data_IF_049145400418
#
_entry.id   IF_049145400418
#
_cell.length_a   1.000
_cell.length_b   1.000
_cell.length_c   1.000
_cell.angle_alpha   90.00
_cell.angle_beta   90.00
_cell.angle_gamma   90.00
#
_symmetry.space_group_name_H-M   'P 1'
#
loop_
_entity.id
_entity.type
_entity.pdbx_description
1 polymer ?
#
# COMPACT_ATOMS: atom_id res chain seq x y z
N UNK A 1 24.66 -59.05 -2.13
CA UNK A 1 25.65 -57.99 -1.37
C UNK A 1 25.86 -56.59 -2.48
N UNK A 2 26.84 -56.75 -3.31
CA UNK A 2 27.11 -54.74 -4.07
C UNK A 2 25.94 -54.51 -4.80
N UNK A 3 24.78 -55.81 -5.14
CA UNK A 3 23.66 -54.96 -5.57
C UNK A 3 22.45 -54.73 -4.69
N UNK A 4 22.90 -54.63 -3.61
CA UNK A 4 21.77 -54.97 -2.45
C UNK A 4 21.53 -52.90 -1.88
N UNK A 5 23.32 -53.42 -1.88
CA UNK A 5 24.43 -51.57 -1.44
C UNK A 5 23.49 -50.90 -3.07
N UNK A 6 23.90 -51.06 -3.95
CA UNK A 6 23.41 -50.19 -4.97
C UNK A 6 21.59 -49.38 -4.94
N UNK A 7 20.66 -50.50 -4.89
CA UNK A 7 19.06 -50.55 -4.82
C UNK A 7 18.90 -49.74 -3.81
N UNK A 8 19.76 -49.66 -2.16
CA UNK A 8 19.41 -49.15 -1.19
C UNK A 8 20.49 -47.45 -1.43
N UNK A 9 21.32 -47.47 -2.02
CA UNK A 9 21.89 -45.99 -2.32
C UNK A 9 20.67 -45.45 -3.47
N UNK A 10 20.36 -45.83 -4.38
CA UNK A 10 19.60 -45.06 -5.28
C UNK A 10 18.32 -44.97 -4.72
N UNK A 11 17.40 -45.70 -3.91
CA UNK A 11 16.37 -45.42 -3.11
C UNK A 11 16.54 -44.17 -1.97
N UNK A 12 17.69 -44.07 -1.60
CA UNK A 12 17.87 -42.84 -0.37
C UNK A 12 17.88 -41.65 -1.38
N UNK A 13 19.32 -41.60 -2.65
CA UNK A 13 19.24 -40.93 -3.41
C UNK A 13 17.41 -39.64 -3.99
N UNK A 14 16.81 -41.09 -4.40
CA UNK A 14 15.56 -40.93 -4.69
C UNK A 14 14.50 -40.22 -3.78
N UNK A 15 14.38 -40.42 -2.51
CA UNK A 15 14.20 -40.21 -1.23
C UNK A 15 14.58 -38.79 -0.87
N UNK A 16 15.54 -38.61 -0.74
CA UNK A 16 16.37 -37.42 -0.97
C UNK A 16 16.08 -36.43 -1.90
N UNK A 17 16.07 -36.60 -3.06
CA UNK A 17 15.47 -36.00 -4.24
C UNK A 17 14.13 -35.79 -3.82
N UNK A 18 12.96 -36.53 -3.72
CA UNK A 18 11.17 -36.15 -3.35
C UNK A 18 11.39 -35.55 -2.16
N UNK A 19 12.44 -35.62 -1.26
CA UNK A 19 12.15 -34.57 0.34
C UNK A 19 12.51 -33.03 0.27
N UNK A 20 13.88 -32.91 -1.04
CA UNK A 20 14.44 -31.86 -0.96
C UNK A 20 13.55 -30.65 -2.01
N UNK A 21 12.98 -31.15 -2.89
CA UNK A 21 12.50 -30.19 -4.07
C UNK A 21 11.12 -29.25 -3.16
N UNK A 22 10.79 -29.68 -1.83
CA UNK A 22 9.91 -28.80 -1.33
C UNK A 22 10.35 -27.19 -0.81
N UNK A 23 11.58 -26.77 -1.27
CA UNK A 23 12.37 -25.93 -1.28
C UNK A 23 11.87 -24.76 -2.30
N UNK A 24 10.74 -24.94 -3.04
CA UNK A 24 10.24 -24.26 -3.86
C UNK A 24 9.73 -23.11 -3.61
N UNK A 25 10.16 -21.75 -2.72
CA UNK A 25 9.11 -20.62 -2.52
C UNK A 25 9.52 -19.93 -3.53
N UNK A 26 7.85 -19.90 -3.93
CA UNK A 26 7.49 -18.73 -4.79
C UNK A 26 7.73 -17.66 -4.26
N UNK A 27 9.09 -16.61 -4.18
CA UNK A 27 8.61 -15.67 -4.44
C UNK A 27 7.38 -14.82 -5.78
N UNK A 28 6.35 -14.65 -5.35
CA UNK A 28 5.74 -13.87 -5.68
C UNK A 28 5.58 -12.36 -5.66
N UNK A 29 7.18 -11.69 -6.08
CA UNK A 29 6.97 -10.50 -6.04
C UNK A 29 5.99 -9.71 -7.06
N UNK A 30 4.84 -9.29 -5.98
CA UNK A 30 4.01 -8.08 -6.20
C UNK A 30 4.74 -7.05 -6.63
N UNK A 31 4.43 -7.01 -8.08
CA UNK A 31 5.47 -5.53 -8.53
C UNK A 31 3.89 -4.44 -8.26
N UNK A 32 4.20 -3.87 -7.14
CA UNK A 32 3.02 -2.87 -7.09
C UNK A 32 3.70 -1.34 -7.49
N UNK A 33 2.69 -1.09 -7.91
CA UNK A 33 2.83 0.40 -8.59
C UNK A 33 2.75 1.60 -8.27
N UNK A 34 3.82 1.79 -7.15
CA UNK A 34 4.39 2.76 -6.21
C UNK A 34 3.84 4.42 -7.17
N UNK A 35 4.17 3.91 -8.11
CA UNK A 35 4.12 5.99 -8.57
C UNK A 35 3.04 5.94 -8.94
N UNK A 36 1.69 4.87 -8.60
CA UNK A 36 0.76 5.00 -8.73
C UNK A 36 -0.05 5.32 -6.97
N UNK A 37 0.61 4.66 -6.09
CA UNK A 37 0.24 4.20 -4.92
C UNK A 37 0.64 6.02 -4.18
N UNK A 38 1.99 6.31 -4.74
CA UNK A 38 2.56 7.79 -4.01
C UNK A 38 1.70 9.15 -4.53
N UNK A 39 0.70 8.73 -5.63
CA UNK A 39 0.09 9.77 -6.16
C UNK A 39 -1.48 9.59 -5.73
N UNK A 40 -2.33 8.19 -5.57
CA UNK A 40 -3.10 8.21 -4.42
C UNK A 40 -2.98 8.88 -3.41
N UNK A 41 -2.24 8.64 -2.41
CA UNK A 41 -1.63 9.35 -1.44
C UNK A 41 -1.53 10.38 -1.19
N UNK A 42 -1.00 11.23 -2.22
CA UNK A 42 -1.14 12.95 -2.31
C UNK A 42 -2.42 13.26 -2.83
N UNK A 43 -3.34 12.41 -3.47
CA UNK A 43 -4.98 12.89 -3.77
C UNK A 43 -5.95 12.75 -2.36
N UNK A 44 -5.42 11.56 -1.99
CA UNK A 44 -6.11 11.74 -0.40
C UNK A 44 -5.63 13.05 0.81
N UNK A 45 -4.61 13.38 0.97
CA UNK A 45 -4.00 14.78 1.24
C UNK A 45 -4.98 16.01 0.91
N UNK A 46 -5.03 16.07 -0.68
CA UNK A 46 -5.93 16.76 -1.28
C UNK A 46 -7.38 17.17 -0.94
N UNK A 47 -7.47 15.20 -0.86
CA UNK A 47 -9.54 15.26 -0.35
C UNK A 47 -9.84 15.67 0.97
N UNK A 48 -8.44 16.14 1.81
CA UNK A 48 -8.69 16.44 2.98
C UNK A 48 -8.71 18.07 3.57
N UNK A 49 -8.26 18.97 2.57
CA UNK A 49 -7.91 20.31 2.44
C UNK A 49 -9.09 20.91 3.50
N UNK A 50 -9.14 21.51 3.78
CA UNK A 50 -10.41 22.76 4.05
C UNK A 50 -10.15 23.76 3.77
N UNK A 51 -11.33 25.20 3.97
CA UNK A 51 -10.91 26.07 3.76
C UNK A 51 -11.66 26.34 1.90
N UNK A 52 -11.29 27.63 1.32
CA UNK A 52 -11.01 28.09 0.34
C UNK A 52 -10.18 27.06 -0.67
N UNK A 53 -10.95 26.30 -1.59
CA UNK A 53 -9.87 25.19 -2.40
C UNK A 53 -9.58 26.03 -3.53
N UNK A 54 -8.47 25.55 -4.35
CA UNK A 54 -7.85 26.45 -5.51
C UNK A 54 -8.61 25.90 -6.95
N UNK A 55 -9.12 26.84 -7.75
CA UNK A 55 -9.44 26.57 -9.27
C UNK A 55 -9.14 25.50 -9.26
N UNK A 56 -7.54 25.28 -9.55
CA UNK A 56 -6.89 23.99 -10.42
C UNK A 56 -6.95 22.49 -9.33
N UNK A 57 -7.87 22.53 -8.14
CA UNK A 57 -8.37 21.04 -7.50
C UNK A 57 -8.25 20.14 -8.40
N UNK A 58 -8.00 19.02 -7.80
CA UNK A 58 -7.76 17.48 -8.85
C UNK A 58 -8.82 16.55 -8.30
N UNK A 59 -9.35 17.17 -7.22
CA UNK A 59 -10.98 16.02 -6.73
C UNK A 59 -11.77 16.75 -6.80
N UNK A 60 -12.79 16.48 -7.91
CA UNK A 60 -13.58 17.38 -8.47
C UNK A 60 -15.08 17.31 -7.07
N UNK A 61 -15.77 16.55 -6.88
CA UNK A 61 -16.53 16.31 -5.43
C UNK A 61 -16.31 17.26 -4.24
N UNK A 62 -14.75 17.84 -3.88
CA UNK A 62 -14.59 18.78 -3.10
C UNK A 62 -14.81 20.08 -3.40
N UNK A 63 -15.59 20.99 -2.44
CA UNK A 63 -15.42 22.61 -2.90
C UNK A 63 -15.39 23.09 -1.53
N UNK A 64 -15.30 24.38 -1.50
CA UNK A 64 -14.73 25.41 -0.72
C UNK A 64 -16.12 24.76 0.66
N UNK A 65 -15.29 24.77 2.25
CA UNK A 65 -15.84 24.67 3.69
C UNK A 65 -14.94 25.46 4.38
N UNK A 66 -15.46 25.02 5.65
CA UNK A 66 -15.19 26.21 6.75
C UNK A 66 -14.50 27.68 6.85
N UNK A 67 -15.03 28.03 5.95
CA UNK A 67 -14.48 29.82 5.74
C UNK A 67 -15.17 30.61 6.56
N UNK A 68 -15.40 30.16 8.03
CA UNK A 68 -15.87 30.44 8.84
C UNK A 68 -15.00 30.89 10.03
N UNK A 69 -14.19 29.74 10.06
CA UNK A 69 -13.47 29.18 10.82
C UNK A 69 -12.46 30.61 11.45
N UNK A 70 -12.32 30.67 12.68
CA UNK A 70 -11.70 31.83 13.46
C UNK A 70 -12.40 32.97 13.67
N UNK A 71 -13.71 33.07 12.82
CA UNK A 71 -14.37 34.56 13.10
C UNK A 71 -14.68 35.26 14.22
N UNK A 72 -15.30 33.79 15.40
CA UNK A 72 -15.91 34.65 16.51
C UNK A 72 -14.72 34.95 17.51
N UNK A 73 -13.46 35.15 17.33
CA UNK A 73 -12.16 35.42 17.76
C UNK A 73 -11.24 36.22 17.30
N UNK A 74 -12.18 36.98 15.79
CA UNK A 74 -11.63 38.08 14.70
C UNK A 74 -10.61 37.41 14.06
N UNK A 75 -10.38 36.03 14.10
CA UNK A 75 -9.05 35.63 13.28
C UNK A 75 -9.39 34.56 12.33
N UNK A 76 -8.63 34.81 11.25
CA UNK A 76 -8.66 33.47 9.42
C UNK A 76 -7.81 32.50 10.57
N UNK A 77 -8.63 31.37 10.73
CA UNK A 77 -8.28 30.20 10.63
C UNK A 77 -8.88 29.02 9.63
N UNK A 78 -8.90 29.52 8.39
CA UNK A 78 -9.44 28.46 7.54
C UNK A 78 -8.29 28.21 6.95
N UNK A 79 -8.30 26.91 6.10
CA UNK A 79 -7.41 25.84 5.78
C UNK A 79 -7.13 24.95 6.39
N UNK A 80 -5.73 24.35 6.08
CA UNK A 80 -4.89 23.31 6.94
C UNK A 80 -6.17 21.77 6.33
N UNK A 81 -6.02 20.87 6.84
CA UNK A 81 -6.55 19.53 6.79
C UNK A 81 -7.26 19.01 7.99
N UNK A 82 -8.60 18.54 7.26
CA UNK A 82 -9.31 17.47 7.91
C UNK A 82 -8.79 16.48 8.77
N UNK A 83 -8.79 16.00 9.87
CA UNK A 83 -7.87 14.76 10.14
C UNK A 83 -8.44 13.27 10.07
N UNK A 84 -9.64 13.00 9.97
CA UNK A 84 -10.03 11.91 9.44
C UNK A 84 -11.24 11.97 8.62
N UNK A 85 -12.33 11.06 8.78
CA UNK A 85 -13.21 11.08 8.15
C UNK A 85 -14.32 12.05 9.13
N UNK A 86 -14.11 13.19 9.87
CA UNK A 86 -14.84 14.05 10.71
C UNK A 86 -14.17 15.22 9.94
N UNK A 87 -15.11 16.34 10.19
CA UNK A 87 -15.19 17.85 10.22
C UNK A 87 -15.75 18.14 11.29
#
# INVERSE_FOLDING_TARGET
>A
MMRDTLRGLVAVIFAWLVLCEHGFVMVVGTNYNYKDALKKSLLFLEAQRSGKLPASRRIPWRGDSALDDGKLAGLDLTGGYYDAGTM
#
